data_IF_752261544471
#
_entry.id   IF_752261544471
#
_cell.length_a   1.000
_cell.length_b   1.000
_cell.length_c   1.000
_cell.angle_alpha   90.00
_cell.angle_beta   90.00
_cell.angle_gamma   90.00
#
_symmetry.space_group_name_H-M   'P 1'
#
loop_
_entity.id
_entity.type
_entity.pdbx_description
1 polymer ?
#
# COMPACT_ATOMS: atom_id res chain seq x y z
N UNK A 1 -7.00 7.26 5.32
CA UNK A 1 -5.53 7.61 5.68
C UNK A 1 -4.98 6.03 5.91
N UNK A 2 -3.62 6.02 5.43
CA UNK A 2 -3.43 4.13 5.53
C UNK A 2 -1.90 4.27 6.58
N UNK A 3 -1.41 5.90 7.04
CA UNK A 3 -0.45 5.47 7.90
C UNK A 3 -0.65 5.37 9.18
N UNK A 4 -0.52 4.45 9.98
CA UNK A 4 -0.87 4.07 11.01
C UNK A 4 -0.12 5.26 12.21
N UNK A 5 -1.05 5.49 13.49
CA UNK A 5 -1.20 6.44 14.25
C UNK A 5 0.12 5.88 15.02
N UNK A 6 0.82 4.97 15.05
CA UNK A 6 2.22 4.81 16.02
C UNK A 6 3.35 5.14 15.65
N UNK A 7 2.95 5.25 14.25
CA UNK A 7 4.07 6.04 12.91
C UNK A 7 4.04 7.68 12.63
N UNK A 8 2.75 7.99 13.03
CA UNK A 8 2.35 8.98 12.34
C UNK A 8 0.90 9.78 13.03
N UNK A 9 1.33 10.03 14.44
CA UNK A 9 0.21 11.07 15.31
C UNK A 9 -0.86 11.47 13.88
N UNK A 10 -2.33 11.22 14.46
CA UNK A 10 -3.30 12.61 13.35
C UNK A 10 -3.66 13.93 13.67
N UNK A 11 -2.92 14.34 14.97
CA UNK A 11 -3.08 15.57 15.67
C UNK A 11 -1.64 16.55 15.19
N UNK A 12 -0.53 15.58 14.57
CA UNK A 12 0.23 16.65 14.01
C UNK A 12 0.05 16.64 12.26
N UNK A 13 -1.14 15.70 11.59
CA UNK A 13 -1.82 16.08 10.28
C UNK A 13 -2.69 17.17 10.71
N UNK A 14 -3.91 17.20 11.85
CA UNK A 14 -4.72 18.23 12.00
C UNK A 14 -3.83 19.63 12.18
N UNK A 15 -2.87 19.72 12.82
CA UNK A 15 -2.03 21.36 12.87
C UNK A 15 -1.57 21.43 11.92
N UNK A 16 -1.01 20.42 10.55
CA UNK A 16 -0.86 21.18 9.82
C UNK A 16 -1.93 21.88 8.53
N UNK A 17 -3.15 20.60 8.37
CA UNK A 17 -4.55 21.44 8.12
C UNK A 17 -4.75 22.79 8.81
N UNK A 18 -4.68 22.67 9.72
CA UNK A 18 -5.42 24.11 11.08
C UNK A 18 -4.38 25.09 10.04
N UNK A 19 -3.32 25.18 9.96
CA UNK A 19 -2.44 26.19 9.53
C UNK A 19 -2.38 26.51 8.57
N UNK A 20 -2.42 25.51 7.31
CA UNK A 20 -2.90 25.61 6.20
C UNK A 20 -4.10 26.45 5.64
N UNK A 21 -5.25 26.33 6.67
CA UNK A 21 -6.69 26.79 7.02
C UNK A 21 -6.11 28.46 6.88
N UNK A 22 -5.57 28.72 8.19
CA UNK A 22 -5.16 30.04 8.73
C UNK A 22 -4.32 30.73 7.56
N UNK A 23 -3.74 29.94 7.02
CA UNK A 23 -3.29 30.95 5.73
C UNK A 23 -4.11 31.30 4.51
N UNK A 24 -5.51 30.73 5.11
CA UNK A 24 -6.26 31.08 3.68
C UNK A 24 -6.33 30.36 3.15
N UNK A 25 -6.25 28.74 2.59
CA UNK A 25 -6.83 27.51 2.03
C UNK A 25 -7.69 26.86 2.76
N UNK A 26 -8.91 27.08 1.77
CA UNK A 26 -10.01 26.72 2.05
C UNK A 26 -9.86 25.05 1.71
N UNK A 27 -10.28 24.13 2.35
CA UNK A 27 -10.49 22.49 2.30
C UNK A 27 -12.07 22.62 1.89
N UNK A 28 -12.37 21.47 0.69
CA UNK A 28 -13.87 21.14 0.51
C UNK A 28 -13.42 19.92 0.66
N UNK A 29 -13.91 18.85 1.41
CA UNK A 29 -13.50 17.43 1.51
C UNK A 29 -15.06 16.80 1.28
N UNK A 30 -15.12 15.44 1.33
CA UNK A 30 -16.45 14.88 0.70
C UNK A 30 -17.04 15.25 -1.11
N UNK A 31 -15.84 16.04 -2.22
CA UNK A 31 -15.77 15.71 -3.27
C UNK A 31 -14.90 14.83 -3.86
N UNK A 32 -15.09 14.25 -4.78
CA UNK A 32 -15.06 13.36 -6.23
C UNK A 32 -14.57 14.06 -7.49
N UNK A 33 -13.77 14.60 -7.71
CA UNK A 33 -13.59 15.61 -8.97
C UNK A 33 -12.99 14.42 -10.07
N UNK A 34 -14.19 15.00 -10.98
CA UNK A 34 -13.93 13.73 -12.24
C UNK A 34 -15.54 12.82 -12.38
N UNK A 35 -16.24 13.30 -10.70
CA UNK A 35 -17.94 12.43 -10.83
C UNK A 35 -18.17 14.12 -10.43
N UNK A 36 -18.29 14.69 -9.09
CA UNK A 36 -18.76 15.34 -8.47
C UNK A 36 -18.64 16.83 -8.71
N UNK A 37 -17.53 17.01 -9.60
CA UNK A 37 -17.06 18.37 -10.51
C UNK A 37 -16.13 17.96 -11.37
N UNK A 38 -16.13 18.49 -12.77
CA UNK A 38 -15.29 18.02 -13.91
C UNK A 38 -14.46 18.67 -13.69
N UNK A 39 -13.58 18.59 -14.85
CA UNK A 39 -12.33 19.01 -15.05
C UNK A 39 -12.74 20.51 -15.79
N UNK A 40 -13.64 20.99 -16.66
CA UNK A 40 -14.01 21.71 -17.61
C UNK A 40 -14.73 23.16 -16.36
N UNK A 41 -15.38 22.90 -15.47
CA UNK A 41 -16.17 23.50 -14.39
C UNK A 41 -14.94 24.17 -13.86
N UNK A 42 -13.85 23.50 -12.97
CA UNK A 42 -12.55 23.55 -12.59
C UNK A 42 -11.96 25.09 -13.56
N UNK A 43 -11.47 24.47 -14.93
CA UNK A 43 -10.74 25.13 -15.32
C UNK A 43 -11.80 26.58 -15.84
N UNK A 44 -12.92 26.56 -15.69
CA UNK A 44 -13.63 27.66 -16.13
C UNK A 44 -13.90 28.50 -15.02
N UNK A 45 -13.93 27.84 -13.59
CA UNK A 45 -13.60 28.80 -12.07
C UNK A 45 -12.11 29.43 -11.61
N UNK A 46 -11.51 28.49 -11.94
CA UNK A 46 -9.85 28.79 -11.49
C UNK A 46 -8.49 29.05 -12.32
N UNK A 47 -7.53 29.75 -11.94
CA UNK A 47 -6.53 30.30 -13.11
C UNK A 47 -5.66 29.28 -13.28
N UNK A 48 -5.50 28.37 -11.97
CA UNK A 48 -4.92 27.50 -12.42
C UNK A 48 -5.55 25.95 -11.25
N UNK A 49 -5.24 24.86 -12.05
CA UNK A 49 -5.47 23.46 -11.66
C UNK A 49 -4.13 22.74 -11.06
N UNK A 50 -4.21 22.41 -9.99
CA UNK A 50 -3.15 21.19 -9.66
C UNK A 50 -3.63 19.70 -9.02
N UNK A 51 -3.16 18.88 -9.79
CA UNK A 51 -3.85 17.81 -9.21
C UNK A 51 -2.88 17.11 -8.78
N UNK A 52 -3.61 16.35 -7.34
CA UNK A 52 -2.96 16.15 -6.20
C UNK A 52 -3.36 14.87 -5.42
N UNK A 53 -4.63 13.79 -6.45
CA UNK A 53 -4.90 12.66 -6.47
C UNK A 53 -4.25 11.53 -5.48
N UNK A 54 -3.13 11.50 -5.73
CA UNK A 54 -2.28 10.25 -5.56
C UNK A 54 -2.74 8.92 -6.49
N UNK A 55 -2.38 7.47 -5.31
CA UNK A 55 -2.59 6.43 -6.32
C UNK A 55 -3.64 5.76 -5.20
N UNK A 56 -4.95 5.32 -5.47
CA UNK A 56 -6.31 5.15 -4.67
C UNK A 56 -6.31 3.77 -5.25
N UNK A 57 -6.32 3.03 -6.68
CA UNK A 57 -6.39 1.71 -6.60
C UNK A 57 -5.26 1.13 -6.53
N UNK A 58 -5.39 -0.22 -5.24
CA UNK A 58 -5.04 -1.23 -5.00
C UNK A 58 -4.08 -1.92 -6.40
N UNK A 59 -3.10 -2.66 -5.93
CA UNK A 59 -2.52 -3.35 -6.67
C UNK A 59 -3.11 -4.79 -6.52
N UNK A 60 -3.82 -5.45 -7.67
CA UNK A 60 -4.12 -6.86 -7.54
C UNK A 60 -3.52 -8.27 -7.87
N UNK A 61 -3.60 -9.56 -7.29
CA UNK A 61 -2.96 -10.62 -7.21
C UNK A 61 -3.94 -11.54 -8.26
N UNK A 62 -4.07 -11.05 -9.15
CA UNK A 62 -4.79 -12.48 -10.30
C UNK A 62 -4.78 -13.81 -10.02
N UNK A 63 -4.63 -14.12 -9.01
CA UNK A 63 -4.15 -16.03 -8.57
C UNK A 63 -5.44 -16.76 -8.25
N UNK A 64 -5.39 -18.10 -8.51
CA UNK A 64 -7.08 -19.09 -7.87
C UNK A 64 -6.92 -18.71 -6.76
N UNK A 65 -8.35 -18.77 -6.08
CA UNK A 65 -8.51 -18.29 -4.88
C UNK A 65 -8.15 -17.11 -4.18
N UNK A 66 -7.95 -15.93 -4.54
CA UNK A 66 -8.08 -14.60 -4.40
C UNK A 66 -9.53 -14.19 -3.78
N UNK A 67 -10.35 -14.48 -4.01
CA UNK A 67 -11.50 -13.95 -3.94
C UNK A 67 -12.18 -15.01 -2.22
N UNK A 68 -11.18 -15.65 -2.04
CA UNK A 68 -11.86 -16.13 -0.57
C UNK A 68 -11.77 -15.42 -0.14
N UNK A 69 -12.52 -15.38 1.18
CA UNK A 69 -12.83 -14.57 2.51
C UNK A 69 -11.20 -14.52 3.52
N UNK A 70 -10.83 -13.58 3.69
CA UNK A 70 -9.95 -13.42 4.64
C UNK A 70 -8.53 -12.84 3.76
N UNK A 71 -8.50 -12.78 2.29
CA UNK A 71 -7.84 -12.13 1.13
C UNK A 71 -8.39 -10.74 0.87
N UNK A 72 -7.58 -9.75 1.15
CA UNK A 72 -7.81 -8.24 1.63
C UNK A 72 -6.45 -7.43 1.22
N UNK A 73 -7.20 -6.11 0.82
CA UNK A 73 -6.18 -4.94 0.21
C UNK A 73 -5.62 -4.76 1.47
N UNK A 74 -4.18 -4.26 1.68
CA UNK A 74 -3.85 -3.63 3.06
C UNK A 74 -4.69 -2.26 3.15
N UNK A 75 -4.65 -1.28 2.31
CA UNK A 75 -5.66 -0.19 2.57
C UNK A 75 -6.82 -0.58 3.38
N UNK A 76 -7.34 -1.49 3.07
CA UNK A 76 -8.85 -1.34 3.73
C UNK A 76 -8.52 -1.82 5.43
N UNK A 77 -7.60 -2.64 5.71
CA UNK A 77 -7.03 -3.11 6.85
C UNK A 77 -6.80 -1.86 7.54
N UNK A 78 -5.87 -1.22 7.04
CA UNK A 78 -4.78 0.18 7.71
C UNK A 78 -5.86 1.35 8.01
N UNK A 79 -7.22 1.27 7.07
CA UNK A 79 -7.88 2.47 6.60
C UNK A 79 -9.11 2.22 8.12
N UNK A 80 -9.54 1.03 7.98
CA UNK A 80 -10.40 0.46 9.17
C UNK A 80 -9.75 0.65 10.05
N UNK A 81 -8.23 0.30 10.66
CA UNK A 81 -7.72 0.47 12.02
C UNK A 81 -7.65 1.95 12.23
N UNK A 82 -7.36 2.92 11.46
CA UNK A 82 -7.12 4.13 11.42
C UNK A 82 -8.97 5.01 11.73
N UNK A 83 -9.57 4.05 10.94
CA UNK A 83 -10.95 4.54 11.90
C UNK A 83 -11.15 4.50 13.08
N UNK A 84 -11.34 3.16 13.91
CA UNK A 84 -11.47 2.68 15.36
C UNK A 84 -10.34 3.24 15.97
N UNK A 85 -9.37 3.38 15.67
CA UNK A 85 -8.66 4.48 16.73
C UNK A 85 -9.52 5.94 16.82
N UNK A 86 -9.50 6.34 15.57
CA UNK A 86 -10.77 7.76 15.42
C UNK A 86 -11.73 7.81 16.35
N UNK A 87 -12.18 6.76 17.11
CA UNK A 87 -13.37 6.42 17.46
C UNK A 87 -14.73 6.18 16.78
N UNK A 88 -14.45 5.81 15.49
CA UNK A 88 -15.62 4.91 14.00
C UNK A 88 -16.05 3.94 14.76
N UNK A 89 -17.41 3.37 14.97
CA UNK A 89 -17.91 1.87 14.63
C UNK A 89 -17.64 1.52 13.70
N UNK A 90 -17.11 -0.03 13.50
CA UNK A 90 -17.21 -1.10 12.22
C UNK A 90 -18.16 -2.01 12.83
N UNK A 91 -19.30 -2.20 12.02
CA UNK A 91 -19.76 -3.60 12.25
C UNK A 91 -18.69 -4.94 12.59
N UNK A 92 -19.09 -5.62 13.24
CA UNK A 92 -18.32 -6.64 13.72
C UNK A 92 -18.23 -7.68 12.31
N UNK A 93 -19.17 -7.91 11.53
CA UNK A 93 -19.17 -9.04 10.51
C UNK A 93 -18.51 -8.20 9.27
N UNK A 94 -18.30 -6.76 9.40
CA UNK A 94 -17.20 -5.96 8.63
C UNK A 94 -16.09 -5.92 8.62
N UNK A 95 -15.54 -6.53 10.27
CA UNK A 95 -14.29 -6.09 10.69
C UNK A 95 -13.08 -6.84 10.60
N UNK A 96 -11.94 -6.19 10.17
CA UNK A 96 -10.92 -7.03 9.61
C UNK A 96 -10.06 -6.74 10.94
N UNK A 97 -9.58 -8.13 11.62
CA UNK A 97 -9.14 -7.76 12.71
C UNK A 97 -7.95 -8.95 12.86
N UNK A 98 -6.96 -8.63 12.84
CA UNK A 98 -5.73 -9.80 13.27
C UNK A 98 -5.05 -10.52 14.18
N UNK A 99 -6.26 -10.18 15.64
CA UNK A 99 -6.50 -10.64 16.84
C UNK A 99 -6.34 -11.93 16.81
N UNK A 100 -5.16 -13.25 17.63
CA UNK A 100 -5.75 -14.23 17.46
C UNK A 100 -5.31 -15.03 16.33
N UNK A 101 -4.76 -14.35 15.12
CA UNK A 101 -4.70 -15.09 13.73
C UNK A 101 -2.93 -14.95 13.52
N UNK A 102 -3.43 -16.02 12.66
CA UNK A 102 -1.94 -16.25 11.80
C UNK A 102 -2.04 -15.23 10.45
N UNK A 103 -1.13 -14.56 10.58
CA UNK A 103 -1.31 -13.39 9.29
C UNK A 103 -0.16 -13.74 8.43
N UNK A 104 -0.43 -13.26 6.77
CA UNK A 104 0.74 -13.26 5.67
C UNK A 104 0.84 -11.41 4.94
N UNK A 105 0.89 -11.13 5.02
CA UNK A 105 1.51 -10.33 4.32
C UNK A 105 2.60 -9.86 3.40
N UNK A 106 1.78 -9.65 1.82
CA UNK A 106 2.49 -9.45 0.69
C UNK A 106 2.91 -8.19 0.11
N UNK A 107 4.28 -8.25 0.41
CA UNK A 107 4.64 -7.15 0.14
C UNK A 107 6.00 -6.94 1.41
N UNK A 108 7.10 -6.07 0.84
CA UNK A 108 8.24 -5.96 1.87
C UNK A 108 8.50 -4.52 2.27
N UNK A 109 7.64 -3.60 1.45
CA UNK A 109 7.89 -2.25 1.38
C UNK A 109 7.13 -1.64 2.98
N UNK A 110 7.07 -0.14 3.04
CA UNK A 110 6.14 0.98 3.94
C UNK A 110 5.02 0.31 4.38
N UNK A 111 4.38 0.25 3.18
CA UNK A 111 2.66 -0.09 3.38
C UNK A 111 3.09 -1.92 4.34
N UNK A 112 3.70 -2.72 3.98
CA UNK A 112 3.57 -3.99 4.36
C UNK A 112 4.45 -3.82 6.02
N UNK A 113 5.23 -3.26 6.42
CA UNK A 113 5.72 -2.48 7.79
C UNK A 113 4.63 -1.77 8.22
N UNK A 114 3.75 -1.54 8.23
CA UNK A 114 2.71 -0.46 8.57
C UNK A 114 1.23 -1.69 8.88
N UNK A 115 1.10 -2.87 8.12
CA UNK A 115 0.24 -4.01 8.22
C UNK A 115 1.14 -4.83 9.11
N UNK A 116 2.12 -4.85 9.60
CA UNK A 116 2.78 -6.04 10.29
C UNK A 116 2.58 -5.17 11.90
N UNK A 117 3.36 -4.21 12.24
CA UNK A 117 2.86 -3.20 13.57
C UNK A 117 2.02 -2.92 13.73
N UNK A 118 0.61 -2.82 12.38
CA UNK A 118 -0.89 -2.69 13.46
C UNK A 118 -1.22 -4.44 13.79
N UNK A 119 -1.15 -5.14 12.77
CA UNK A 119 -1.53 -7.03 13.34
C UNK A 119 -0.80 -7.20 14.65
N UNK A 120 0.63 -6.97 15.17
CA UNK A 120 1.08 -6.87 16.41
C UNK A 120 0.58 -6.38 17.37
N UNK A 121 -0.17 -5.53 17.03
CA UNK A 121 -1.03 -3.95 18.21
C UNK A 121 -2.18 -4.74 18.39
N UNK A 122 -2.90 -5.54 17.21
CA UNK A 122 -4.01 -6.28 17.56
C UNK A 122 -3.79 -7.49 18.35
N UNK A 123 -2.91 -7.99 18.47
CA UNK A 123 -2.52 -9.15 19.05
C UNK A 123 -2.67 -10.87 17.73
N UNK A 124 -2.28 -10.26 17.02
CA UNK A 124 -1.83 -11.45 15.88
C UNK A 124 -0.67 -12.83 16.71
N UNK A 125 -1.27 -13.71 16.41
CA UNK A 125 -0.59 -14.97 16.68
C UNK A 125 0.91 -15.33 15.98
N UNK A 126 0.86 -14.54 14.75
CA UNK A 126 1.97 -14.91 14.30
C UNK A 126 1.69 -13.87 13.00
N UNK A 127 3.22 -13.06 12.36
CA UNK A 127 2.66 -12.30 11.12
C UNK A 127 4.12 -12.85 10.37
N UNK A 128 3.69 -13.55 9.30
CA UNK A 128 5.12 -13.26 8.43
C UNK A 128 4.66 -12.18 7.15
N UNK A 129 5.84 -11.47 6.69
CA UNK A 129 5.74 -10.77 5.49
C UNK A 129 6.67 -11.53 4.66
N UNK A 130 5.90 -11.85 3.59
CA UNK A 130 6.83 -12.43 2.68
C UNK A 130 6.88 -11.17 1.24
N UNK A 131 8.36 -10.72 0.57
CA UNK A 131 8.69 -10.05 -0.25
C UNK A 131 8.76 -11.11 -1.44
N UNK A 132 8.43 -10.11 -2.77
CA UNK A 132 8.24 -11.29 -3.80
C UNK A 132 10.13 -11.02 -4.68
N UNK A 133 10.64 -9.57 -4.25
CA UNK A 133 12.27 -9.39 -4.55
C UNK A 133 12.81 -9.92 -3.92
N UNK A 134 14.50 -10.30 -3.71
CA UNK A 134 15.53 -10.48 -2.95
C UNK A 134 16.05 -9.84 -1.95
N UNK A 135 16.21 -10.33 -1.09
CA UNK A 135 16.79 -9.17 -0.22
C UNK A 135 17.82 -8.39 -0.12
N UNK A 136 17.13 -7.41 -0.07
CA UNK A 136 18.34 -6.44 -0.17
C UNK A 136 19.89 -6.90 0.55
N UNK A 137 20.53 -5.50 -0.29
CA UNK A 137 22.13 -5.83 0.55
C UNK A 137 21.79 -4.83 1.93
N UNK A 138 22.95 -5.24 2.89
CA UNK A 138 22.91 -4.46 3.79
C UNK A 138 23.79 -3.00 3.63
N UNK A 139 24.59 -3.26 2.96
CA UNK A 139 25.31 -1.36 2.38
C UNK A 139 25.06 -1.43 0.95
N UNK A 140 24.74 -0.19 0.67
CA UNK A 140 24.98 0.25 -0.85
C UNK A 140 25.90 -0.21 -1.56
N UNK A 141 25.45 -0.82 -2.59
CA UNK A 141 26.04 -1.45 -4.15
C UNK A 141 27.04 -0.29 -5.01
N UNK A 142 28.30 -0.09 -5.73
CA UNK A 142 29.24 0.31 -6.59
C UNK A 142 27.93 1.06 -7.32
N UNK A 143 26.96 0.77 -8.03
CA UNK A 143 26.06 0.70 -9.19
C UNK A 143 24.78 1.84 -8.56
N UNK A 144 24.33 1.75 -6.89
CA UNK A 144 23.75 2.57 -5.99
C UNK A 144 24.29 3.77 -5.39
N UNK A 145 24.90 4.85 -5.82
CA UNK A 145 26.15 5.70 -4.67
C UNK A 145 25.35 6.38 -4.39
N UNK A 146 25.56 7.51 -3.67
CA UNK A 146 24.49 8.85 -3.29
C UNK A 146 25.13 9.81 -4.18
N UNK A 147 24.07 10.93 -4.65
CA UNK A 147 22.74 10.78 -4.05
C UNK A 147 21.32 9.97 -3.99
N UNK A 148 21.60 9.30 -4.61
CA UNK A 148 20.24 8.16 -5.05
C UNK A 148 19.80 7.27 -3.93
N UNK A 149 18.77 7.28 -3.75
CA UNK A 149 18.33 6.57 -3.32
C UNK A 149 18.16 5.20 -2.75
N UNK A 150 19.15 4.77 -1.13
CA UNK A 150 19.34 3.70 -1.17
C UNK A 150 18.48 2.43 -1.26
N UNK A 151 19.42 1.70 -2.04
CA UNK A 151 18.43 0.44 -2.47
C UNK A 151 19.06 -1.05 -1.05
N UNK A 152 18.79 -0.73 0.11
CA UNK A 152 19.60 -1.89 0.78
C UNK A 152 18.28 -2.32 1.92
N UNK A 153 18.79 -3.24 2.21
CA UNK A 153 17.92 -3.66 3.46
C UNK A 153 17.48 -2.49 4.78
N UNK A 154 16.32 -2.05 4.50
CA UNK A 154 15.97 -1.72 6.21
C UNK A 154 14.96 -2.05 6.87
N UNK A 155 15.37 -1.82 8.28
CA UNK A 155 14.41 -2.56 9.33
C UNK A 155 13.92 -1.53 10.07
N UNK A 156 12.33 -1.31 9.80
CA UNK A 156 11.10 -0.74 10.72
C UNK A 156 11.13 -0.77 12.31
N UNK A 157 10.83 -0.28 13.32
CA UNK A 157 10.08 -0.51 14.47
C UNK A 157 9.74 -1.69 14.20
N UNK A 158 8.53 -2.03 13.33
CA UNK A 158 7.42 -2.97 13.19
C UNK A 158 8.40 -4.03 12.97
N UNK A 159 9.38 -3.68 12.35
CA UNK A 159 10.36 -5.73 12.29
C UNK A 159 11.13 -5.63 13.14
N UNK A 160 11.69 -4.68 13.96
CA UNK A 160 12.16 -4.70 15.53
C UNK A 160 11.00 -5.62 15.88
N UNK A 161 9.59 -5.26 16.53
CA UNK A 161 9.00 -6.01 17.33
C UNK A 161 8.52 -7.39 16.74
N UNK A 162 9.46 -7.83 15.80
CA UNK A 162 9.01 -9.62 15.58
C UNK A 162 8.42 -9.36 14.43
N UNK A 163 8.19 -10.80 13.74
CA UNK A 163 7.29 -11.49 12.85
C UNK A 163 8.30 -11.75 12.13
N UNK A 164 7.87 -13.02 11.09
CA UNK A 164 8.75 -13.72 10.00
C UNK A 164 8.77 -13.40 8.59
N UNK A 165 10.21 -12.70 8.05
CA UNK A 165 10.06 -12.42 7.44
C UNK A 165 10.92 -12.57 6.28
N UNK A 166 10.34 -12.62 5.21
CA UNK A 166 10.50 -14.11 4.36
C UNK A 166 10.98 -13.51 2.33
N UNK A 167 11.68 -13.67 1.68
CA UNK A 167 12.01 -13.27 0.11
C UNK A 167 12.15 -14.29 -0.48
N UNK A 168 12.18 -13.48 -1.87
CA UNK A 168 11.81 -14.81 -3.17
C UNK A 168 11.04 -15.30 -3.22
N UNK A 169 9.76 -14.48 -2.60
CA UNK A 169 8.44 -15.68 -2.51
C UNK A 169 7.24 -15.04 -3.28
N UNK A 170 6.96 -16.15 -4.36
CA UNK A 170 6.00 -15.92 -5.48
C UNK A 170 4.71 -16.41 -5.21
N UNK A 171 3.73 -16.03 -4.01
CA UNK A 171 2.37 -16.54 -3.70
C UNK A 171 2.16 -17.55 -5.40
N UNK A 172 1.43 -18.24 -5.69
CA UNK A 172 0.69 -18.73 -6.79
C UNK A 172 -0.81 -19.34 -6.85
N UNK A 173 -0.68 -19.35 -5.54
CA UNK A 173 -2.75 -19.35 -5.55
C UNK A 173 -2.59 -19.48 -3.54
N UNK A 174 -3.96 -19.36 -3.66
CA UNK A 174 -4.76 -19.36 -2.18
C UNK A 174 -5.37 -20.59 -2.60
N UNK A 175 -5.99 -21.35 -0.91
CA UNK A 175 -6.43 -22.52 -0.78
C UNK A 175 -7.28 -22.42 0.21
N UNK A 176 -8.42 -23.10 0.65
CA UNK A 176 -9.42 -22.80 1.91
C UNK A 176 -10.46 -23.78 1.65
N UNK A 177 -11.43 -23.39 2.85
CA UNK A 177 -12.56 -24.27 3.02
C UNK A 177 -13.77 -23.24 3.27
N UNK A 178 -15.13 -24.03 2.80
CA UNK A 178 -16.45 -23.33 2.89
C UNK A 178 -16.22 -21.67 2.75
N UNK A 179 -15.13 -21.12 1.58
CA UNK A 179 -15.44 -20.11 1.25
C UNK A 179 -14.18 -18.78 2.11
N UNK A 180 -13.39 -19.59 3.07
CA UNK A 180 -12.61 -18.66 3.61
C UNK A 180 -11.21 -19.32 3.42
N UNK A 181 -9.94 -18.07 3.32
CA UNK A 181 -8.58 -18.76 3.14
C UNK A 181 -8.36 -19.49 4.38
N UNK A 182 -7.55 -20.75 4.29
CA UNK A 182 -6.60 -21.52 5.30
C UNK A 182 -4.99 -21.28 5.08
N UNK A 183 -4.79 -21.49 3.69
CA UNK A 183 -3.30 -21.56 2.74
C UNK A 183 -3.21 -21.01 1.94
N UNK A 184 -1.67 -20.59 1.93
CA UNK A 184 -1.13 -19.67 0.66
C UNK A 184 -0.02 -20.77 0.65
N UNK A 185 -0.15 -20.50 -1.09
CA UNK A 185 0.89 -21.93 -1.53
C UNK A 185 2.02 -21.16 -2.13
N UNK A 186 3.00 -20.94 -2.16
CA UNK A 186 4.26 -20.35 -3.01
C UNK A 186 5.10 -21.24 -3.22
N UNK A 187 6.19 -20.67 -4.50
CA UNK A 187 7.47 -21.14 -4.93
C UNK A 187 8.23 -20.06 -4.61
N UNK A 188 9.90 -20.72 -4.23
CA UNK A 188 11.03 -20.01 -4.48
C UNK A 188 10.86 -18.94 -5.84
N UNK A 189 11.29 -18.22 -5.59
CA UNK A 189 11.93 -17.52 -7.04
C UNK A 189 13.41 -16.86 -7.01
N UNK A 190 14.15 -16.72 -8.55
CA UNK A 190 14.97 -15.68 -8.27
C UNK A 190 15.06 -15.20 -9.76
N UNK A 191 15.97 -13.65 -9.20
CA UNK A 191 15.86 -12.79 -10.66
C UNK A 191 17.46 -12.79 -11.86
N UNK A 192 16.89 -13.03 -12.52
CA UNK A 192 17.65 -13.24 -13.70
C UNK A 192 18.19 -11.71 -14.33
N UNK A 193 19.12 -12.26 -15.51
CA UNK A 193 19.41 -10.52 -16.08
C UNK A 193 18.27 -9.55 -16.24
N UNK A 194 18.61 -8.88 -16.44
CA UNK A 194 17.22 -7.63 -17.58
C UNK A 194 17.00 -8.30 -18.72
N UNK A 195 15.62 -7.98 -18.67
CA UNK A 195 15.30 -8.28 -20.49
C UNK A 195 15.36 -7.02 -21.02
N UNK A 196 15.50 -7.15 -22.31
CA UNK A 196 15.22 -5.63 -23.67
C UNK A 196 14.55 -4.58 -23.10
N UNK A 197 13.77 -4.58 -21.83
CA UNK A 197 13.51 -3.57 -21.57
C UNK A 197 13.19 -2.80 -20.27
N UNK A 198 14.87 -3.58 -19.70
CA UNK A 198 15.57 -3.52 -18.52
C UNK A 198 14.67 -4.37 -17.43
N UNK A 199 13.95 -5.22 -17.38
CA UNK A 199 13.23 -5.56 -16.13
C UNK A 199 13.70 -6.65 -16.02
N UNK A 200 14.30 -7.30 -14.81
CA UNK A 200 15.01 -8.78 -13.73
C UNK A 200 13.91 -9.69 -14.72
N UNK A 201 14.52 -10.77 -15.04
CA UNK A 201 13.54 -12.18 -15.36
C UNK A 201 13.32 -12.80 -14.31
N UNK A 202 12.01 -12.95 -14.26
CA UNK A 202 11.38 -13.80 -12.44
C UNK A 202 11.64 -15.24 -13.58
N UNK A 203 12.47 -16.44 -12.27
CA UNK A 203 12.24 -17.51 -12.71
C UNK A 203 11.89 -18.36 -11.21
N UNK A 204 11.58 -19.05 -11.14
CA UNK A 204 10.65 -20.13 -10.62
C UNK A 204 11.99 -21.23 -10.37
N UNK A 205 12.08 -21.48 -9.14
CA UNK A 205 12.70 -22.64 -8.62
C UNK A 205 12.38 -23.94 -8.46
N UNK A 206 12.39 -25.13 -9.95
CA UNK A 206 11.78 -25.91 -9.72
C UNK A 206 11.51 -26.90 -8.43
N UNK A 207 10.94 -27.68 -7.73
CA UNK A 207 11.06 -28.47 -6.46
C UNK A 207 10.89 -27.20 -4.78
N UNK A 208 10.77 -25.90 -5.61
CA UNK A 208 10.59 -24.77 -4.12
C UNK A 208 9.18 -24.72 -3.41
N UNK A 209 8.30 -25.34 -4.13
CA UNK A 209 7.08 -25.04 -3.66
C UNK A 209 6.72 -25.06 -2.11
N UNK A 210 5.95 -24.55 -1.49
CA UNK A 210 5.94 -24.75 0.12
C UNK A 210 4.55 -23.90 0.03
N UNK A 211 3.98 -24.52 1.36
CA UNK A 211 2.62 -23.69 2.06
C UNK A 211 3.07 -23.25 3.19
N UNK A 212 2.57 -22.05 3.53
CA UNK A 212 1.85 -21.62 4.53
C UNK A 212 0.65 -21.99 5.37
N UNK A 213 0.65 -22.49 6.29
CA UNK A 213 -0.11 -23.14 7.26
C UNK A 213 -0.42 -23.18 8.66
N UNK A 214 -1.51 -23.11 8.76
CA UNK A 214 -2.75 -22.30 9.03
C UNK A 214 -2.96 -20.91 8.60
N UNK A 215 -3.57 -20.19 7.65
CA UNK A 215 -3.91 -18.39 7.65
C UNK A 215 -4.83 -18.30 7.85
N UNK A 216 -5.20 -17.12 8.77
CA UNK A 216 -6.65 -16.53 8.89
C UNK A 216 -6.71 -15.54 8.04
N UNK A 217 -5.58 -14.66 7.95
CA UNK A 217 -5.61 -13.63 6.85
C UNK A 217 -4.41 -13.55 5.88
N UNK A 218 -4.53 -12.81 4.51
CA UNK A 218 -3.62 -12.63 3.49
C UNK A 218 -3.77 -10.69 3.07
N UNK A 219 -2.73 -9.94 3.27
CA UNK A 219 -2.79 -8.90 3.03
C UNK A 219 -2.27 -8.67 2.08
N UNK A 220 -2.54 -7.62 0.79
CA UNK A 220 -0.96 -7.05 -0.03
C UNK A 220 -1.17 -6.31 -0.63
N UNK A 221 0.03 -5.68 -0.83
CA UNK A 221 0.35 -4.33 -0.98
C UNK A 221 1.50 -4.09 -2.27
N UNK A 222 1.81 -2.99 -3.39
CA UNK A 222 2.53 -3.04 -4.21
C UNK A 222 2.71 -1.73 -4.97
N UNK A 223 4.05 -1.29 -4.55
CA UNK A 223 3.88 0.26 -5.15
C UNK A 223 5.18 0.03 -6.68
N UNK A 224 4.19 0.54 -7.66
CA UNK A 224 5.11 0.98 -8.67
C UNK A 224 5.34 1.86 -9.33
N UNK A 225 6.32 2.71 -8.87
CA UNK A 225 6.95 4.04 -9.73
C UNK A 225 7.11 3.27 -10.83
N UNK A 226 6.12 3.31 -12.26
CA UNK A 226 6.65 3.50 -13.36
C UNK A 226 7.38 5.12 -14.49
N UNK A 227 8.65 4.21 -14.20
CA UNK A 227 9.57 5.53 -14.80
C UNK A 227 9.60 5.20 -16.57
N UNK A 228 8.82 6.01 -17.20
CA UNK A 228 8.73 5.95 -18.77
C UNK A 228 7.34 6.88 -19.55
N UNK A 229 8.11 7.49 -20.18
CA UNK A 229 7.35 8.33 -20.44
C UNK A 229 6.15 8.12 -22.05
N UNK A 230 5.37 8.51 -21.75
CA UNK A 230 4.08 8.39 -23.47
C UNK A 230 2.92 8.61 -22.81
N UNK A 231 2.36 8.54 -21.36
CA UNK A 231 1.09 8.40 -21.13
C UNK A 231 0.20 9.66 -20.63
N UNK A 232 0.17 10.30 -21.79
CA UNK A 232 -0.43 11.68 -21.38
C UNK A 232 -1.69 11.87 -22.41
N UNK A 233 -2.04 11.43 -22.80
CA UNK A 233 -2.78 11.64 -24.15
C UNK A 233 -4.55 10.93 -24.09
N UNK A 234 -4.24 9.64 -22.95
CA UNK A 234 -5.57 9.00 -22.74
C UNK A 234 -6.61 8.87 -21.27
N UNK A 235 -5.54 9.32 -20.09
CA UNK A 235 -6.05 9.67 -18.80
C UNK A 235 -6.58 10.76 -18.52
N UNK A 236 -7.24 12.01 -19.35
CA UNK A 236 -7.39 13.02 -18.49
C UNK A 236 -8.90 13.38 -18.18
N UNK A 237 -9.58 11.81 -18.38
CA UNK A 237 -10.79 12.11 -17.79
C UNK A 237 -11.23 11.10 -16.63
N UNK A 238 -10.43 10.87 -15.72
CA UNK A 238 -11.10 9.93 -14.91
C UNK A 238 -10.27 10.50 -13.24
N UNK A 239 -9.51 11.29 -13.38
CA UNK A 239 -9.01 11.60 -11.87
C UNK A 239 -8.59 13.08 -12.24
N UNK A 240 -9.11 13.83 -11.00
CA UNK A 240 -8.41 14.86 -10.00
C UNK A 240 -8.79 14.47 -8.23
N UNK A 241 -7.99 15.29 -7.90
CA UNK A 241 -8.39 15.61 -6.59
C UNK A 241 -7.65 17.42 -6.70
N UNK A 242 -7.69 18.44 -6.57
CA UNK A 242 -7.71 19.78 -7.17
C UNK A 242 -7.42 20.55 -5.73
N UNK A 243 -6.02 20.55 -5.65
CA UNK A 243 -5.55 21.89 -5.03
C UNK A 243 -5.70 23.17 -5.80
N UNK A 244 -6.49 24.16 -5.08
CA UNK A 244 -7.60 25.46 -5.43
C UNK A 244 -6.50 26.35 -5.04
N UNK A 245 -6.21 27.68 -6.20
CA UNK A 245 -5.86 28.95 -5.54
C UNK A 245 -6.51 30.21 -6.15
N UNK A 246 -7.22 31.03 -5.66
CA UNK A 246 -7.73 32.30 -6.19
C UNK A 246 -6.95 33.42 -6.09
N UNK A 247 -7.06 34.17 -6.45
CA UNK A 247 -6.19 35.89 -6.21
C UNK A 247 -7.58 36.71 -5.73
N UNK A 248 -6.82 37.18 -4.66
CA UNK A 248 -7.75 38.31 -4.32
C UNK A 248 -7.50 39.34 -4.94
N UNK A 249 -7.83 39.64 -6.26
CA UNK A 249 -7.86 41.27 -6.57
C UNK A 249 -8.52 42.49 -5.88
N UNK A 250 -7.54 42.66 -5.02
CA UNK A 250 -7.32 44.49 -4.88
C UNK A 250 -7.36 45.07 -6.08
N UNK A 251 -7.97 46.46 -5.98
CA UNK A 251 -8.14 46.79 -7.22
C UNK A 251 -7.26 48.44 -6.89
#
# INVERSE_FOLDING_TARGET
MGIPDFKLEKTVVQRRVDQMTAEGVTFKTGVNVGVDLTGDELMGEFDAVVLTGGCTIPRDLPVPGRELDGVHFAMDFLTQQNRLNAGEHIPDAERISAEGKRVVILGGGDTGSDCLGTSHRQGAEIVYQCELLSEPPTDRSENNPWPLWPMILRTSSSQEEGGVRDYDVLTTHFSGRNGSVEKLHAVRVNWGAPDASGRPSLERLEGSEFELTPISYCWRWALCIRRGKGFWSSLASRWMGAAMCRRTRTR
#
